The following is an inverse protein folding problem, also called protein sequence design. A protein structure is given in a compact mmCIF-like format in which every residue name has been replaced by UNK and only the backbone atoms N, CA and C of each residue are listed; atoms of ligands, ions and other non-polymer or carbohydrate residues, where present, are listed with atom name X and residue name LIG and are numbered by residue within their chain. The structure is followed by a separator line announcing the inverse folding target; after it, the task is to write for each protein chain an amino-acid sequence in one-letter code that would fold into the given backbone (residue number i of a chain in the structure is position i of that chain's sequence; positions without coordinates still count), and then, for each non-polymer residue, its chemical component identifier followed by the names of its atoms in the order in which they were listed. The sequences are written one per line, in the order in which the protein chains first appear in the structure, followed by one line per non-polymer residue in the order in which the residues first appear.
data_IF_172423840491
#
_entry.id   IF_172423840491
#
_cell.length_a   1.000
_cell.length_b   1.000
_cell.length_c   1.000
_cell.angle_alpha   90.00
_cell.angle_beta   90.00
_cell.angle_gamma   90.00
#
_symmetry.space_group_name_H-M   'P 1'
#
loop_
_entity.id
_entity.type
_entity.pdbx_description
1 polymer ?
#
# COMPACT_ATOMS: atom_id res chain seq x y z
N UNK A 1 39.09 -24.87 -19.08
CA UNK A 1 38.30 -23.98 -18.20
C UNK A 1 38.77 -23.68 -16.78
N UNK A 2 39.39 -22.52 -17.15
CA UNK A 2 40.46 -22.20 -15.66
C UNK A 2 38.89 -21.81 -14.39
N UNK A 3 39.72 -22.07 -13.17
CA UNK A 3 39.20 -21.60 -12.24
C UNK A 3 38.25 -20.45 -11.74
N UNK A 4 38.73 -19.09 -12.20
CA UNK A 4 38.73 -17.97 -12.22
C UNK A 4 37.08 -17.69 -13.37
N UNK A 5 37.58 -18.48 -14.28
CA UNK A 5 36.10 -18.35 -15.50
C UNK A 5 34.61 -18.91 -15.00
N UNK A 6 34.88 -19.73 -14.18
CA UNK A 6 34.09 -20.39 -13.38
C UNK A 6 33.19 -19.64 -12.37
N UNK A 7 34.51 -19.08 -11.77
CA UNK A 7 33.82 -18.32 -10.27
C UNK A 7 33.66 -16.76 -10.57
N UNK A 8 33.57 -16.28 -11.92
CA UNK A 8 32.99 -14.99 -12.28
C UNK A 8 31.80 -15.35 -13.10
N UNK A 9 31.19 -16.74 -13.32
CA UNK A 9 30.32 -16.74 -14.12
C UNK A 9 29.05 -16.89 -12.68
N UNK A 10 29.78 -17.56 -11.77
CA UNK A 10 29.37 -17.94 -10.33
C UNK A 10 28.97 -16.39 -9.97
N UNK A 11 29.19 -15.73 -10.18
CA UNK A 11 28.87 -14.28 -9.53
C UNK A 11 28.06 -13.62 -10.41
N UNK A 12 28.34 -13.64 -11.48
CA UNK A 12 27.38 -13.28 -12.66
C UNK A 12 25.60 -13.39 -12.19
N UNK A 13 25.78 -14.90 -12.25
CA UNK A 13 24.64 -15.63 -11.95
C UNK A 13 24.13 -15.10 -10.55
N UNK A 14 24.96 -14.93 -9.64
CA UNK A 14 24.62 -14.18 -8.22
C UNK A 14 23.81 -12.90 -8.26
N UNK A 15 24.61 -12.33 -9.39
CA UNK A 15 24.04 -11.12 -9.16
C UNK A 15 22.19 -10.73 -9.65
N UNK A 16 22.77 -11.65 -10.94
CA UNK A 16 21.48 -12.06 -12.13
C UNK A 16 20.11 -12.75 -11.03
N UNK A 17 20.43 -13.39 -9.71
CA UNK A 17 19.50 -14.15 -8.94
C UNK A 17 18.94 -13.02 -8.07
N UNK A 18 20.01 -11.96 -7.34
CA UNK A 18 19.56 -10.92 -6.45
C UNK A 18 18.70 -9.77 -6.98
N UNK A 19 18.92 -9.33 -8.65
CA UNK A 19 17.75 -8.61 -9.41
C UNK A 19 16.56 -9.01 -9.64
N UNK A 20 16.48 -10.45 -9.64
CA UNK A 20 15.23 -10.96 -10.17
C UNK A 20 14.22 -11.38 -8.41
N UNK A 21 14.72 -11.66 -7.40
CA UNK A 21 14.04 -11.66 -5.89
C UNK A 21 14.06 -9.96 -6.06
N UNK A 22 14.68 -9.23 -6.24
CA UNK A 22 14.26 -7.25 -6.22
C UNK A 22 13.08 -6.89 -6.78
N UNK A 23 13.18 -7.55 -7.76
CA UNK A 23 11.79 -7.47 -9.12
C UNK A 23 11.10 -7.71 -8.38
N UNK A 24 10.41 -9.16 -8.74
CA UNK A 24 9.60 -9.80 -8.00
C UNK A 24 8.97 -8.96 -6.21
N UNK A 25 9.80 -8.87 -5.34
CA UNK A 25 9.36 -7.73 -4.74
C UNK A 25 8.65 -6.49 -5.33
N UNK A 26 9.76 -5.79 -5.85
CA UNK A 26 8.79 -4.87 -6.33
C UNK A 26 7.29 -4.74 -6.72
N UNK A 27 7.01 -5.90 -7.51
CA UNK A 27 5.65 -6.66 -8.55
C UNK A 27 5.15 -6.59 -7.38
N UNK A 28 5.37 -7.08 -6.42
CA UNK A 28 4.66 -7.73 -5.62
C UNK A 28 3.84 -6.34 -4.29
N UNK A 29 4.64 -5.85 -4.05
CA UNK A 29 4.34 -4.45 -3.57
C UNK A 29 3.52 -3.51 -3.67
N UNK A 30 3.74 -3.61 -5.66
CA UNK A 30 3.18 -2.79 -6.76
C UNK A 30 1.12 -3.81 -6.53
N UNK A 31 1.56 -4.78 -6.98
CA UNK A 31 0.36 -5.31 -6.94
C UNK A 31 -0.43 -5.91 -5.91
N UNK A 32 -0.11 -5.90 -5.12
CA UNK A 32 -1.00 -5.90 -3.41
C UNK A 32 -1.40 -4.22 -3.11
N UNK A 33 -1.16 -3.04 -3.15
CA UNK A 33 -1.37 -2.32 -2.95
C UNK A 33 -2.50 -1.88 -4.23
N UNK A 34 -2.37 -2.03 -5.44
CA UNK A 34 -3.71 -2.11 -6.32
C UNK A 34 -4.66 -2.95 -6.54
N UNK A 35 -4.78 -4.04 -6.02
CA UNK A 35 -5.63 -5.23 -5.66
C UNK A 35 -6.38 -5.06 -4.20
N UNK A 36 -5.80 -4.30 -3.45
CA UNK A 36 -5.83 -3.97 -2.25
C UNK A 36 -7.84 -2.47 -1.97
N UNK A 37 -6.94 -1.97 -3.52
CA UNK A 37 -7.79 -0.49 -3.75
C UNK A 37 -8.94 -1.17 -4.56
N UNK A 38 -8.66 -1.66 -5.33
CA UNK A 38 -9.66 -2.32 -6.44
C UNK A 38 -11.01 -2.87 -5.51
N UNK A 39 -10.16 -4.02 -4.60
CA UNK A 39 -11.18 -4.95 -3.90
C UNK A 39 -12.04 -3.34 -2.99
N UNK A 40 -11.07 -2.69 -2.54
CA UNK A 40 -12.11 -1.51 -1.11
C UNK A 40 -12.84 -0.68 -2.31
N UNK A 41 -12.65 -0.69 -3.70
CA UNK A 41 -13.68 -0.09 -4.64
C UNK A 41 -14.81 -0.53 -5.04
N UNK A 42 -14.63 -2.11 -5.33
CA UNK A 42 -15.59 -2.94 -5.95
C UNK A 42 -16.78 -3.10 -4.57
N UNK A 43 -16.45 -2.87 -3.59
CA UNK A 43 -17.01 -3.22 -1.81
C UNK A 43 -18.01 -1.87 -1.50
N UNK A 44 -16.81 -0.58 -1.88
CA UNK A 44 -17.69 0.78 -1.59
C UNK A 44 -18.76 0.58 -2.84
N UNK A 45 -18.88 0.55 -3.55
CA UNK A 45 -19.75 0.67 -4.87
C UNK A 45 -20.84 -0.48 -5.27
N UNK A 46 -20.14 -1.87 -4.50
CA UNK A 46 -21.55 -2.57 -4.29
C UNK A 46 -22.39 -2.24 -2.75
N UNK A 47 -21.95 -1.60 -1.85
CA UNK A 47 -22.53 -1.16 -0.72
C UNK A 47 -23.66 0.07 -0.94
N UNK A 48 -22.79 1.00 -1.85
CA UNK A 48 -23.43 2.23 -2.14
C UNK A 48 -24.67 1.72 -3.16
N UNK A 49 -24.59 0.50 -3.70
CA UNK A 49 -26.20 0.17 -4.43
C UNK A 49 -26.69 -0.87 -3.62
N UNK A 50 -26.49 -1.25 -2.79
CA UNK A 50 -27.48 -2.28 -1.92
C UNK A 50 -27.69 -1.80 -0.82
N UNK A 51 -27.40 -0.68 -0.21
CA UNK A 51 -27.65 -0.12 1.27
C UNK A 51 -29.33 0.77 0.94
N UNK A 52 -29.35 1.23 0.03
CA UNK A 52 -31.06 1.81 -0.15
C UNK A 52 -31.93 1.35 -0.45
N UNK A 53 -31.42 -0.55 -0.55
CA UNK A 53 -32.78 -1.32 -1.02
C UNK A 53 -33.00 -2.03 0.56
N UNK A 54 -32.24 -2.83 1.49
CA UNK A 54 -32.23 -3.14 2.28
C UNK A 54 -30.91 -3.28 3.28
N UNK A 55 -31.18 -3.33 4.89
CA UNK A 55 -30.00 -2.91 5.78
C UNK A 55 -29.48 -4.06 5.74
N UNK A 56 -30.38 -5.66 5.37
CA UNK A 56 -29.61 -6.75 5.96
C UNK A 56 -28.51 -7.08 4.55
N UNK A 57 -28.86 -6.73 3.22
CA UNK A 57 -27.99 -7.36 2.38
C UNK A 57 -26.83 -6.32 2.48
N UNK A 58 -26.86 -5.04 2.82
CA UNK A 58 -25.79 -4.06 3.22
C UNK A 58 -24.93 -4.32 4.17
N UNK A 59 -25.25 -5.05 5.02
CA UNK A 59 -24.52 -5.21 6.46
C UNK A 59 -23.49 -6.27 5.98
N UNK A 60 -24.35 -7.51 5.07
CA UNK A 60 -23.56 -8.51 4.89
C UNK A 60 -22.57 -8.27 3.04
N UNK A 61 -23.03 -7.36 2.37
CA UNK A 61 -21.88 -6.46 1.58
C UNK A 61 -20.95 -6.30 2.05
N UNK A 62 -21.28 -5.48 3.79
CA UNK A 62 -20.06 -4.74 3.88
C UNK A 62 -18.92 -5.10 4.54
N UNK A 63 -19.66 -6.60 5.32
CA UNK A 63 -18.64 -7.66 5.89
C UNK A 63 -18.13 -8.57 5.26
N UNK A 64 -18.54 -9.56 4.15
CA UNK A 64 -17.86 -9.44 3.27
C UNK A 64 -16.65 -8.47 2.00
N UNK A 65 -17.50 -7.26 2.40
CA UNK A 65 -16.39 -6.26 1.66
C UNK A 65 -15.40 -5.98 2.78
N UNK A 66 -15.29 -5.86 4.19
CA UNK A 66 -13.87 -5.85 4.39
C UNK A 66 -13.20 -6.83 4.91
N UNK A 67 -13.76 -8.28 4.93
CA UNK A 67 -12.75 -9.12 4.37
C UNK A 67 -12.46 -9.69 3.30
N UNK A 68 -12.33 -9.03 2.00
CA UNK A 68 -11.90 -9.14 0.82
C UNK A 68 -10.43 -8.67 0.55
N UNK A 69 -10.29 -7.23 1.50
CA UNK A 69 -8.51 -6.96 1.60
C UNK A 69 -8.15 -7.97 1.89
N UNK A 70 -8.41 -8.51 2.91
CA UNK A 70 -7.58 -9.63 4.18
C UNK A 70 -7.55 -10.78 2.92
N UNK A 71 -8.62 -11.35 2.46
CA UNK A 71 -8.55 -12.62 1.35
C UNK A 71 -7.42 -12.01 0.25
N UNK A 72 -7.23 -11.06 -0.04
CA UNK A 72 -6.38 -10.96 -1.36
C UNK A 72 -4.89 -10.85 -0.63
N UNK A 73 -4.16 -10.62 0.53
CA UNK A 73 -3.63 -9.82 1.11
C UNK A 73 -2.98 -11.66 1.71
N UNK A 74 -3.60 -12.42 1.55
CA UNK A 74 -3.27 -13.92 1.87
C UNK A 74 -3.34 -14.50 0.88
N UNK A 75 -4.12 -14.28 -0.33
CA UNK A 75 -3.39 -15.09 -1.42
C UNK A 75 -2.26 -14.54 -2.02
N UNK A 76 -2.00 -13.10 -1.75
CA UNK A 76 -0.93 -12.53 -2.08
C UNK A 76 0.56 -13.04 -1.27
N UNK A 77 0.37 -13.38 0.06
CA UNK A 77 1.03 -13.74 0.90
C UNK A 77 1.47 -15.07 0.28
N UNK A 78 0.34 -16.42 -0.15
CA UNK A 78 0.64 -17.47 -0.60
C UNK A 78 1.18 -17.26 -1.81
N UNK A 79 0.87 -16.40 -2.72
CA UNK A 79 1.30 -16.53 -4.39
C UNK A 79 2.68 -16.13 -4.41
N UNK A 80 3.51 -15.11 -2.99
CA UNK A 80 4.55 -14.49 -3.41
C UNK A 80 5.35 -15.39 -2.20
N UNK A 81 5.16 -15.85 -1.59
CA UNK A 81 5.79 -17.05 -0.47
C UNK A 81 7.50 -16.97 -0.50
N UNK A 82 7.84 -17.35 -1.84
CA UNK A 82 8.92 -18.01 -2.15
C UNK A 82 9.58 -16.67 -2.52
N UNK A 83 8.75 -16.04 -2.80
CA UNK A 83 9.84 -14.31 -3.10
C UNK A 83 9.65 -13.49 -1.56
N UNK A 84 9.06 -13.88 -0.99
CA UNK A 84 8.98 -13.08 0.07
C UNK A 84 10.77 -13.82 1.37
N UNK A 85 10.23 -15.17 1.40
CA UNK A 85 11.03 -16.03 1.83
C UNK A 85 12.82 -15.82 1.42
N UNK A 86 13.20 -15.79 -0.06
CA UNK A 86 14.09 -15.28 -0.60
C UNK A 86 14.46 -13.33 -0.45
N UNK A 87 13.51 -12.78 0.00
CA UNK A 87 13.93 -11.28 0.81
C UNK A 87 14.62 -11.44 1.79
N UNK A 88 13.45 -12.75 2.65
CA UNK A 88 14.36 -12.44 4.42
C UNK A 88 15.73 -13.57 4.42
N UNK A 89 15.98 -14.68 3.31
CA UNK A 89 17.45 -14.78 3.31
C UNK A 89 18.62 -13.98 2.95
N UNK A 90 18.18 -12.99 1.98
CA UNK A 90 19.08 -11.71 1.33
C UNK A 90 19.19 -10.98 2.80
N UNK A 91 18.39 -10.54 3.46
CA UNK A 91 18.38 -9.71 4.99
C UNK A 91 19.57 -10.10 5.40
N UNK A 92 19.28 -11.35 5.60
CA UNK A 92 19.85 -12.94 6.92
C UNK A 92 21.53 -12.55 6.91
N UNK A 93 21.88 -12.92 5.20
CA UNK A 93 23.14 -12.63 4.72
C UNK A 93 24.07 -12.35 5.11
N UNK A 94 23.28 -10.77 5.11
CA UNK A 94 24.16 -8.91 4.64
C UNK A 94 24.47 -9.06 6.69
N UNK A 95 24.13 -9.85 7.65
CA UNK A 95 24.02 -9.62 8.64
C UNK A 95 23.01 -8.96 9.64
N UNK A 96 21.47 -8.40 8.76
CA UNK A 96 20.93 -7.41 8.89
C UNK A 96 19.52 -8.74 9.75
N UNK A 97 18.44 -8.06 10.50
CA UNK A 97 17.48 -8.58 10.99
C UNK A 97 16.37 -7.79 10.86
N UNK A 98 15.12 -8.08 10.16
CA UNK A 98 14.17 -7.84 10.29
C UNK A 98 13.13 -7.94 11.58
N UNK A 99 12.93 -6.63 12.35
CA UNK A 99 11.55 -6.37 13.19
C UNK A 99 10.85 -6.79 12.86
N UNK A 100 10.46 -8.01 12.92
CA UNK A 100 9.05 -8.06 12.78
C UNK A 100 7.51 -7.72 13.42
N UNK A 101 8.12 -7.59 14.52
CA UNK A 101 7.04 -7.48 15.77
C UNK A 101 7.16 -5.38 15.42
N UNK A 102 8.34 -4.58 15.47
CA UNK A 102 8.12 -3.07 15.41
C UNK A 102 6.99 -2.95 13.66
N UNK A 103 7.31 -3.98 12.91
CA UNK A 103 6.91 -3.65 11.55
C UNK A 103 5.37 -3.64 11.32
N UNK A 104 5.21 -4.76 12.62
CA UNK A 104 3.32 -4.97 12.66
C UNK A 104 2.98 -4.08 13.42
N UNK A 105 3.10 -3.65 14.99
CA UNK A 105 2.85 -2.41 15.34
C UNK A 105 2.59 -0.64 14.52
N UNK A 106 3.84 -0.59 14.18
CA UNK A 106 3.82 0.93 12.89
C UNK A 106 2.31 1.03 12.07
N UNK A 107 2.24 -1.13 11.29
CA UNK A 107 1.47 -0.75 10.36
C UNK A 107 -0.06 -0.63 10.94
N UNK A 108 -0.17 -1.31 12.20
CA UNK A 108 -1.41 -1.30 13.12
C UNK A 108 -1.76 0.12 13.79
N UNK A 109 -0.84 0.87 13.96
CA UNK A 109 -1.13 1.89 14.92
C UNK A 109 -0.76 3.06 13.50
N UNK A 110 -0.34 3.01 12.59
CA UNK A 110 -0.81 3.83 11.30
C UNK A 110 -2.07 3.37 10.86
N UNK A 111 -2.54 2.56 10.50
CA UNK A 111 -4.30 2.49 10.06
C UNK A 111 -5.17 2.25 11.28
N UNK A 112 -5.09 2.45 12.18
CA UNK A 112 -5.87 2.32 13.24
C UNK A 112 -5.84 4.10 13.59
N UNK A 113 -4.92 5.00 14.34
CA UNK A 113 -4.82 5.67 15.35
C UNK A 113 -5.29 7.07 14.23
N UNK A 114 -5.18 7.16 12.98
CA UNK A 114 -5.27 8.44 12.32
C UNK A 114 -7.39 7.89 12.17
N UNK A 115 -7.63 7.23 12.15
CA UNK A 115 -8.75 6.85 11.36
C UNK A 115 -10.02 7.11 12.88
N UNK A 116 -9.48 6.48 14.04
CA UNK A 116 -10.21 7.01 15.11
C UNK A 116 -10.06 8.42 15.51
N UNK A 117 -8.73 8.78 15.57
CA UNK A 117 -8.50 10.30 15.61
C UNK A 117 -9.80 11.45 14.97
N UNK A 118 -9.75 10.92 13.28
CA UNK A 118 -10.44 12.03 11.90
C UNK A 118 -11.89 11.78 12.55
N UNK A 119 -12.07 10.65 12.76
CA UNK A 119 -13.72 10.15 13.01
C UNK A 119 -14.20 10.89 14.70
N UNK A 120 -13.29 10.99 15.78
CA UNK A 120 -13.75 11.52 16.88
C UNK A 120 -14.14 13.15 16.90
N UNK A 121 -13.83 13.57 15.49
CA UNK A 121 -14.24 14.84 15.95
C UNK A 121 -14.99 15.27 14.22
N UNK A 122 -15.88 16.22 13.75
CA UNK A 122 -16.49 16.65 12.92
C UNK A 122 -16.84 18.20 12.32
N UNK A 123 -15.18 18.68 12.48
CA UNK A 123 -14.56 20.00 12.06
C UNK A 123 -15.49 20.65 10.58
N UNK A 124 -15.81 19.60 9.67
CA UNK A 124 -16.29 19.89 8.51
C UNK A 124 -17.58 19.48 8.06
N UNK A 125 -18.53 20.07 7.02
CA UNK A 125 -19.88 19.64 6.59
C UNK A 125 -19.83 18.19 6.23
N UNK A 126 -20.66 16.96 6.93
CA UNK A 126 -20.27 15.94 5.99
C UNK A 126 -19.16 15.29 5.98
N UNK A 127 -18.39 15.66 6.86
CA UNK A 127 -17.13 15.01 7.02
C UNK A 127 -17.03 13.93 7.33
N UNK A 128 -18.03 12.83 8.15
CA UNK A 128 -17.79 11.72 8.11
C UNK A 128 -18.48 10.69 6.72
N UNK A 129 -18.49 11.59 5.37
CA UNK A 129 -18.28 10.94 4.13
C UNK A 129 -16.86 11.27 3.54
N UNK A 130 -15.87 11.84 3.92
CA UNK A 130 -14.72 12.11 3.25
C UNK A 130 -13.59 12.00 4.16
N UNK A 131 -13.70 12.42 5.43
CA UNK A 131 -12.46 11.92 6.44
C UNK A 131 -11.71 11.03 6.45
N UNK A 132 -12.16 9.68 5.74
CA UNK A 132 -11.97 8.79 5.59
C UNK A 132 -9.66 9.25 4.58
N UNK A 133 -10.60 10.20 3.94
CA UNK A 133 -9.13 10.56 3.02
C UNK A 133 -8.05 11.04 3.61
N UNK A 134 -8.44 11.93 4.50
CA UNK A 134 -7.16 12.53 5.54
C UNK A 134 -6.92 11.41 6.48
N UNK A 135 -7.83 10.62 7.25
CA UNK A 135 -7.14 9.77 7.76
C UNK A 135 -5.96 8.34 6.99
N UNK A 136 -6.59 8.20 5.58
CA UNK A 136 -5.64 7.48 4.71
C UNK A 136 -4.25 8.46 4.85
N UNK A 137 -4.16 9.62 4.44
CA UNK A 137 -3.65 10.75 3.74
C UNK A 137 -2.31 10.47 5.11
N UNK A 138 -2.71 10.50 6.41
CA UNK A 138 -2.11 10.67 7.75
C UNK A 138 -1.42 8.76 7.86
N UNK A 139 -2.31 8.15 7.42
CA UNK A 139 -2.17 6.70 8.22
C UNK A 139 -0.66 6.69 6.74
N UNK A 140 -1.04 6.62 5.54
CA UNK A 140 0.30 6.54 4.79
C UNK A 140 1.63 7.69 4.68
N UNK A 141 1.37 8.48 5.00
CA UNK A 141 2.53 9.76 5.81
C UNK A 141 3.40 8.60 7.17
N UNK A 142 2.53 8.10 7.84
CA UNK A 142 2.89 7.29 8.38
C UNK A 142 3.59 6.16 8.37
N UNK A 143 3.12 5.39 7.10
CA UNK A 143 3.99 4.12 6.60
C UNK A 143 5.09 4.79 6.12
N UNK A 144 5.26 5.75 5.86
CA UNK A 144 6.48 6.32 5.08
C UNK A 144 6.84 6.89 6.15
N UNK A 145 7.03 7.28 6.68
CA UNK A 145 8.10 7.62 8.31
C UNK A 145 8.58 6.67 9.04
N UNK A 146 7.94 5.34 8.66
CA UNK A 146 8.17 4.52 9.74
C UNK A 146 8.34 3.19 9.52
N UNK A 147 7.66 2.61 8.52
CA UNK A 147 7.23 1.33 7.65
C UNK A 147 8.59 1.54 6.46
N UNK A 148 8.15 2.24 5.48
CA UNK A 148 9.16 2.32 4.16
C UNK A 148 10.46 2.70 4.46
N UNK A 149 10.93 4.09 5.06
CA UNK A 149 11.90 3.99 5.77
C UNK A 149 12.83 3.22 6.51
N UNK A 150 12.32 2.65 7.22
CA UNK A 150 13.25 1.41 7.83
C UNK A 150 13.52 0.52 7.37
N UNK A 151 12.81 0.23 6.23
CA UNK A 151 12.70 -0.71 5.14
C UNK A 151 13.67 -0.46 4.78
N UNK A 152 13.84 0.59 3.97
CA UNK A 152 14.56 1.25 2.62
C UNK A 152 16.10 1.32 3.45
N UNK A 153 16.11 1.55 4.47
CA UNK A 153 17.58 1.98 5.45
C UNK A 153 17.94 0.12 5.79
N UNK A 154 17.25 -0.22 6.01
CA UNK A 154 17.26 -1.90 5.90
C UNK A 154 18.34 -2.55 5.05
N UNK A 155 17.49 -2.15 3.71
CA UNK A 155 17.75 -2.81 2.33
C UNK A 155 17.52 -1.66 1.18
N UNK A 156 18.32 -1.06 0.96
CA UNK A 156 18.67 0.00 -0.14
C UNK A 156 17.85 -0.10 -1.48
N UNK A 157 18.15 -1.76 -1.47
CA UNK A 157 18.30 -2.47 -2.93
C UNK A 157 16.96 -2.62 -3.23
N UNK A 158 16.29 -3.30 -2.06
CA UNK A 158 14.67 -3.52 -2.38
C UNK A 158 13.77 -1.75 -1.97
N UNK A 159 14.53 -1.22 -2.21
CA UNK A 159 13.73 0.41 -1.39
C UNK A 159 12.71 0.53 -2.45
N UNK A 160 11.39 0.60 -2.28
CA UNK A 160 9.89 0.34 -2.01
C UNK A 160 9.52 2.34 -1.98
N UNK A 161 8.98 2.96 -2.79
CA UNK A 161 8.53 4.08 -2.40
C UNK A 161 6.88 4.42 -2.83
N UNK A 162 6.18 3.36 -2.72
CA UNK A 162 4.65 3.20 -2.99
C UNK A 162 4.08 4.72 -1.64
N UNK A 163 4.39 4.17 -0.31
CA UNK A 163 4.13 5.27 0.37
C UNK A 163 4.38 6.92 0.74
N UNK A 164 5.47 6.50 -0.01
CA UNK A 164 5.92 8.10 -0.28
C UNK A 164 4.87 8.75 -1.24
N UNK A 165 5.00 8.33 -2.58
CA UNK A 165 4.44 8.83 -3.71
C UNK A 165 2.89 9.32 -3.06
N UNK A 166 2.59 8.20 -3.04
CA UNK A 166 0.86 8.07 -2.81
C UNK A 166 0.67 9.06 -1.10
N UNK A 167 1.35 9.31 -0.81
CA UNK A 167 1.36 10.17 0.23
C UNK A 167 1.61 11.70 0.29
N UNK A 168 2.58 11.88 -0.86
CA UNK A 168 2.88 13.10 -1.59
C UNK A 168 1.45 13.41 -2.31
N UNK A 169 0.93 12.54 -3.33
CA UNK A 169 0.10 13.06 -4.11
C UNK A 169 -1.40 13.09 -3.37
N UNK A 170 -1.30 12.65 -2.33
CA UNK A 170 -2.67 12.99 -1.29
C UNK A 170 -2.84 14.01 -0.47
N UNK A 171 -1.37 14.39 -0.16
CA UNK A 171 -0.91 15.71 0.84
C UNK A 171 -1.46 16.59 -0.27
N UNK A 172 -1.21 16.58 -1.52
CA UNK A 172 -0.89 17.43 -2.53
C UNK A 172 -2.51 18.07 -2.62
N UNK A 173 -3.52 16.93 -2.92
CA UNK A 173 -4.73 17.24 -3.29
C UNK A 173 -5.62 17.41 -1.96
N UNK A 174 -5.42 17.38 -0.57
CA UNK A 174 -5.97 17.38 0.58
C UNK A 174 -6.68 18.71 0.47
N UNK A 175 -5.68 19.80 0.48
CA UNK A 175 -6.39 21.08 0.04
C UNK A 175 -7.48 21.80 -0.74
N UNK A 176 -7.55 20.50 -1.63
CA UNK A 176 -9.03 20.17 -2.92
C UNK A 176 -10.18 19.90 -2.31
N UNK A 177 -9.70 19.29 -1.60
CA UNK A 177 -10.72 18.66 -1.05
C UNK A 177 -11.36 19.00 0.28
N UNK A 178 -10.82 19.97 1.10
CA UNK A 178 -11.28 20.76 1.93
C UNK A 178 -11.58 21.87 1.40
N UNK A 179 -11.36 22.76 0.82
CA UNK A 179 -12.28 23.59 0.03
C UNK A 179 -13.48 22.66 -0.37
N UNK A 180 -13.67 22.22 -1.41
CA UNK A 180 -14.68 21.96 -1.88
C UNK A 180 -15.50 21.26 -0.65
N UNK A 181 -15.47 20.70 0.45
CA UNK A 181 -15.97 20.54 2.19
C UNK A 181 -16.63 21.70 2.13
N UNK A 182 -16.17 23.40 2.21
CA UNK A 182 -16.45 24.49 2.49
C UNK A 182 -17.20 24.76 1.67
N UNK A 183 -17.22 24.70 0.51
CA UNK A 183 -18.06 25.38 -1.13
C UNK A 183 -19.29 24.25 -1.35
N UNK A 184 -18.78 23.07 -1.79
CA UNK A 184 -20.30 22.38 -2.43
C UNK A 184 -19.51 20.71 -1.47
N UNK A 185 -20.07 20.21 -0.26
CA UNK A 185 -19.54 19.29 0.33
C UNK A 185 -19.76 17.65 -0.31
N UNK A 186 -21.20 18.24 -1.18
CA UNK A 186 -21.42 17.08 -2.06
C UNK A 186 -20.66 16.12 -2.64
N UNK A 187 -19.57 16.93 -3.26
CA UNK A 187 -18.17 16.78 -4.17
C UNK A 187 -17.42 16.74 -3.78
N UNK A 188 -17.58 17.08 -2.20
CA UNK A 188 -15.88 16.61 -1.88
C UNK A 188 -15.51 14.92 -1.45
N UNK A 189 -16.26 14.17 -1.05
CA UNK A 189 -16.40 12.71 -1.61
C UNK A 189 -16.20 11.96 -2.75
N UNK A 190 -16.53 12.32 -4.08
CA UNK A 190 -16.40 11.86 -4.79
C UNK A 190 -14.67 11.99 -5.59
N UNK A 191 -14.53 13.55 -4.91
CA UNK A 191 -13.42 14.10 -5.95
C UNK A 191 -12.53 12.98 -5.03
N UNK A 192 -12.28 13.22 -3.53
CA UNK A 192 -11.28 12.52 -2.45
C UNK A 192 -10.90 11.00 -2.86
N UNK A 193 -12.17 10.50 -3.36
CA UNK A 193 -12.04 8.90 -4.07
C UNK A 193 -11.52 9.09 -5.50
N UNK A 194 -12.06 9.76 -6.34
CA UNK A 194 -10.80 9.85 -7.82
C UNK A 194 -9.60 9.93 -7.24
N UNK A 195 -9.07 11.21 -6.64
CA UNK A 195 -7.81 11.28 -6.21
C UNK A 195 -7.03 10.13 -5.11
N UNK A 196 -7.65 9.39 -4.42
CA UNK A 196 -7.38 8.07 -3.85
C UNK A 196 -7.23 7.26 -4.98
N UNK A 197 -7.70 7.05 -5.70
CA UNK A 197 -7.70 5.88 -6.94
C UNK A 197 -6.11 6.77 -7.91
N UNK A 198 -6.36 7.91 -8.03
CA UNK A 198 -5.20 8.59 -9.06
C UNK A 198 -3.72 8.30 -8.36
N UNK A 199 -3.62 8.15 -7.08
CA UNK A 199 -2.82 8.05 -5.64
C UNK A 199 -2.27 6.90 -6.21
N UNK A 200 -3.31 5.64 -5.62
CA UNK A 200 -2.73 4.17 -5.60
C UNK A 200 -2.15 3.77 -7.49
N UNK A 201 -3.03 4.12 -8.45
CA UNK A 201 -2.64 3.95 -9.52
C UNK A 201 -1.62 4.30 -10.09
N UNK A 202 -0.78 5.85 -9.95
CA UNK A 202 0.65 6.32 -10.07
C UNK A 202 1.72 5.38 -8.97
N UNK A 203 1.19 5.50 -8.04
CA UNK A 203 2.39 4.93 -7.14
C UNK A 203 2.75 3.52 -7.72
N UNK A 204 1.49 2.71 -8.13
CA UNK A 204 1.31 1.18 -8.82
C UNK A 204 2.27 1.23 -9.93
N UNK A 205 2.06 2.18 -10.77
CA UNK A 205 2.76 1.98 -12.08
C UNK A 205 3.74 2.91 -12.15
N UNK A 206 4.64 3.41 -11.02
CA UNK A 206 6.11 3.95 -10.88
C UNK A 206 6.80 2.56 -10.23
N UNK A 207 5.99 2.11 -9.54
CA UNK A 207 6.86 1.08 -8.74
C UNK A 207 7.36 -0.23 -9.96
N UNK A 208 6.19 -0.47 -10.61
CA UNK A 208 6.22 -1.83 -11.67
C UNK A 208 7.55 -1.06 -12.58
N UNK A 209 7.36 0.24 -12.96
CA UNK A 209 8.21 0.53 -13.86
C UNK A 209 10.04 1.07 -13.45
N UNK A 210 9.85 1.10 -11.91
CA UNK A 210 10.95 0.85 -10.85
C UNK A 210 12.12 -0.43 -11.40
N UNK A 211 10.55 -1.56 -11.27
CA UNK A 211 11.18 -2.86 -11.26
C UNK A 211 11.81 -3.37 -12.25
N UNK A 212 11.28 -2.89 -13.54
CA UNK A 212 11.43 -3.37 -14.56
C UNK A 212 12.82 -2.81 -15.39
N UNK A 213 13.11 -1.68 -14.80
CA UNK A 213 14.24 -0.94 -15.27
C UNK A 213 15.88 -1.76 -14.29
N UNK A 214 15.18 -2.70 -13.79
CA UNK A 214 16.56 -3.29 -13.11
C UNK A 214 16.71 -4.21 -13.71
N UNK A 215 15.97 -5.24 -14.63
CA UNK A 215 16.43 -6.31 -15.42
C UNK A 215 16.85 -5.77 -16.46
#
# INVERSE_FOLDING_TARGET
MSVDSTLLAERELGGLAEKIIIYRYKVYSASSIALITIATLLVVYSFSITAPYSPIPAILVFIIAFSAPFAIVAILIKTFKKALRSVNLLISTRGRRLNRTRLNVVALLSYTTPFILFYLTSPLPYWETYAWYFALAVANTSMTLFYERYINELLPELSVRVYTVWSALSLLFAPLIAYLALIDPLKAWPVALITYLFATLISSIQEIYRAEKML
#
